data_IF_484675191315
#
_entry.id   IF_484675191315
#
_cell.length_a   1.000
_cell.length_b   1.000
_cell.length_c   1.000
_cell.angle_alpha   90.00
_cell.angle_beta   90.00
_cell.angle_gamma   90.00
#
_symmetry.space_group_name_H-M   'P 1'
#
loop_
_entity.id
_entity.type
_entity.pdbx_description
1 polymer ?
#
# COMPACT_ATOMS: atom_id res chain seq x y z
N UNK A 1 -9.71 11.76 9.55
CA UNK A 1 -10.14 10.47 9.84
C UNK A 1 -9.21 9.30 10.77
N UNK A 2 -10.54 8.97 12.40
CA UNK A 2 -9.64 8.09 12.95
C UNK A 2 -10.05 6.71 12.11
N UNK A 3 -8.29 6.08 11.78
CA UNK A 3 -8.03 5.11 10.94
C UNK A 3 -8.24 3.73 12.07
N UNK A 4 -9.68 3.61 12.19
CA UNK A 4 -9.12 2.04 12.76
C UNK A 4 -9.25 0.89 12.49
N UNK A 5 -7.55 0.46 12.42
CA UNK A 5 -7.02 -0.27 11.60
C UNK A 5 -7.66 -1.20 12.59
N UNK A 6 -7.61 -2.90 12.38
CA UNK A 6 -8.40 -3.99 12.53
C UNK A 6 -7.12 -5.09 12.18
N UNK A 7 -6.99 -6.06 12.96
CA UNK A 7 -6.01 -6.87 12.33
C UNK A 7 -6.77 -7.76 11.72
N UNK A 8 -5.73 -8.66 10.80
CA UNK A 8 -6.32 -9.35 9.72
C UNK A 8 -5.33 -10.98 9.49
N UNK A 9 -6.30 -12.14 9.62
CA UNK A 9 -5.33 -12.86 9.33
C UNK A 9 -4.66 -13.50 7.87
N UNK A 10 -3.73 -13.99 7.70
CA UNK A 10 -3.19 -13.85 6.43
C UNK A 10 -3.47 -16.19 5.56
N UNK A 11 -4.72 -15.77 4.77
CA UNK A 11 -5.57 -17.21 4.75
C UNK A 11 -4.85 -17.98 3.78
N UNK A 12 -3.76 -17.04 2.49
CA UNK A 12 -3.36 -17.37 1.27
C UNK A 12 -2.71 -16.49 0.71
N UNK A 13 -1.65 -17.05 0.48
CA UNK A 13 -0.51 -16.51 -0.45
C UNK A 13 -0.50 -17.31 -1.58
N UNK A 14 -0.57 -16.33 -3.09
CA UNK A 14 -0.34 -17.21 -4.05
C UNK A 14 0.22 -16.28 -5.06
N UNK A 15 1.72 -17.02 -5.79
CA UNK A 15 1.63 -16.04 -6.80
C UNK A 15 1.31 -16.55 -8.25
N UNK A 16 0.85 -14.93 -8.85
CA UNK A 16 0.29 -15.04 -10.25
C UNK A 16 0.72 -14.97 -11.46
N UNK A 17 1.98 -14.66 -11.12
CA UNK A 17 2.76 -14.38 -12.56
C UNK A 17 3.04 -12.64 -12.30
N UNK A 18 3.54 -12.56 -13.91
CA UNK A 18 4.02 -11.07 -13.77
C UNK A 18 2.92 -10.17 -14.36
N UNK A 19 2.63 -9.04 -13.88
CA UNK A 19 1.77 -8.02 -14.03
C UNK A 19 2.59 -6.37 -13.83
N UNK A 20 1.20 -5.87 -13.91
CA UNK A 20 1.75 -4.06 -14.13
C UNK A 20 1.69 -3.62 -12.27
N UNK A 21 2.69 -3.39 -11.98
CA UNK A 21 3.28 -2.53 -10.37
C UNK A 21 2.54 -1.12 -10.68
N UNK A 22 1.90 -0.49 -9.63
CA UNK A 22 2.38 0.81 -9.34
C UNK A 22 2.94 1.30 -8.49
N UNK A 23 4.20 1.87 -8.68
CA UNK A 23 4.74 2.63 -7.04
C UNK A 23 4.93 3.83 -7.48
N UNK A 24 4.36 4.58 -6.37
CA UNK A 24 4.38 6.21 -5.71
C UNK A 24 5.76 6.54 -4.83
N UNK A 25 5.78 7.48 -5.69
CA UNK A 25 6.50 8.26 -5.02
C UNK A 25 6.08 9.58 -4.66
N UNK A 26 5.64 10.09 -3.48
CA UNK A 26 5.50 11.55 -2.61
C UNK A 26 6.61 12.16 -2.85
N UNK A 27 6.05 13.49 -2.78
CA UNK A 27 7.55 14.46 -2.81
C UNK A 27 7.42 15.11 -1.08
N UNK A 28 7.57 13.91 -0.09
CA UNK A 28 7.96 14.32 0.98
C UNK A 28 8.14 12.80 1.74
N UNK A 29 9.11 12.87 2.59
CA UNK A 29 9.52 11.71 3.76
C UNK A 29 8.72 11.00 4.39
N UNK A 30 8.45 9.78 4.23
CA UNK A 30 7.07 8.96 4.70
C UNK A 30 8.05 8.42 6.33
N UNK A 31 7.37 8.43 7.46
CA UNK A 31 8.07 7.91 8.28
C UNK A 31 7.85 6.33 8.26
N UNK A 32 8.48 5.67 9.44
CA UNK A 32 8.49 3.85 9.14
C UNK A 32 7.73 3.12 9.40
N UNK A 33 6.00 4.12 10.25
CA UNK A 33 5.20 3.38 10.12
C UNK A 33 3.65 4.26 9.25
N UNK A 34 4.51 5.34 8.87
CA UNK A 34 3.36 5.80 7.36
C UNK A 34 3.03 5.00 6.04
N UNK A 35 2.23 4.91 5.81
CA UNK A 35 1.74 4.47 4.89
C UNK A 35 0.41 4.48 3.67
N UNK A 36 -0.08 3.73 3.18
CA UNK A 36 -1.47 4.05 2.09
C UNK A 36 -2.45 2.75 2.25
N UNK A 37 -3.93 2.55 2.41
CA UNK A 37 -4.69 1.23 2.78
C UNK A 37 -5.23 1.44 1.19
N UNK A 38 -4.71 0.18 0.28
CA UNK A 38 -5.25 -0.33 -0.82
C UNK A 38 -5.66 -1.72 -0.84
N UNK A 39 -6.36 -2.23 -1.99
CA UNK A 39 -6.99 -3.80 -1.88
C UNK A 39 -7.36 -3.67 -3.63
N UNK A 40 -8.02 -5.08 -3.48
CA UNK A 40 -8.55 -5.69 -4.90
C UNK A 40 -9.58 -5.32 -4.64
N UNK A 41 -10.28 -4.66 -4.18
CA UNK A 41 -11.91 -4.06 -3.91
C UNK A 41 -12.28 -2.62 -3.28
N UNK A 42 -13.56 -2.01 -3.48
CA UNK A 42 -13.87 -1.44 -2.42
C UNK A 42 -14.07 -2.10 -0.96
N UNK A 43 -14.01 -3.02 -0.91
CA UNK A 43 -15.02 -3.79 0.08
C UNK A 43 -13.90 -3.73 1.32
N UNK A 44 -12.64 -3.34 1.07
CA UNK A 44 -11.74 -3.57 2.23
C UNK A 44 -10.12 -3.54 1.61
N UNK A 45 -9.41 -2.91 2.34
CA UNK A 45 -7.67 -2.51 2.07
C UNK A 45 -7.09 -3.32 3.41
N UNK A 46 -5.84 -3.89 2.84
CA UNK A 46 -4.35 -4.06 3.32
C UNK A 46 -3.19 -2.13 3.55
N UNK A 47 -2.78 -2.23 4.19
CA UNK A 47 -2.06 -1.47 4.97
C UNK A 47 -0.35 -1.44 4.53
N UNK A 48 -0.14 -0.95 3.50
CA UNK A 48 1.21 -0.95 3.11
C UNK A 48 2.08 0.09 3.77
N UNK A 49 2.89 -0.15 3.87
CA UNK A 49 4.13 0.74 4.95
C UNK A 49 4.89 1.45 3.73
N UNK A 50 6.00 2.35 3.89
CA UNK A 50 6.64 3.25 2.87
C UNK A 50 8.13 2.03 2.74
N UNK A 51 8.94 2.38 1.98
CA UNK A 51 10.17 1.56 1.83
C UNK A 51 11.16 2.39 2.61
N UNK A 52 10.83 2.81 3.94
CA UNK A 52 11.82 3.10 5.12
C UNK A 52 12.94 1.99 5.44
N UNK A 53 13.01 1.05 5.41
CA UNK A 53 13.90 -0.39 5.03
C UNK A 53 14.69 -0.68 3.99
N UNK A 54 16.43 -0.41 4.78
CA UNK A 54 17.17 -1.37 3.74
C UNK A 54 16.84 -2.86 3.80
N UNK A 55 17.06 -3.26 2.76
CA UNK A 55 17.02 -5.18 2.53
C UNK A 55 18.43 -4.96 1.94
N UNK A 56 18.80 -6.88 1.50
CA UNK A 56 20.04 -6.99 0.89
C UNK A 56 20.08 -6.77 -0.20
N UNK A 57 18.85 -6.29 -0.69
CA UNK A 57 18.67 -5.85 -2.75
C UNK A 57 18.64 -4.50 -2.49
N UNK A 58 17.92 -3.49 -1.87
CA UNK A 58 17.35 -2.57 -2.06
C UNK A 58 17.81 -1.53 -1.03
N UNK A 59 18.70 -0.48 -1.01
CA UNK A 59 18.60 0.69 -0.56
C UNK A 59 17.57 1.43 0.36
N UNK A 60 16.91 1.70 1.42
CA UNK A 60 15.80 2.45 1.76
C UNK A 60 15.50 3.93 0.64
N UNK A 61 14.16 3.75 0.61
CA UNK A 61 13.92 5.20 -0.68
C UNK A 61 12.07 5.40 0.55
N UNK A 62 12.45 6.61 1.87
CA UNK A 62 11.37 6.51 2.64
C UNK A 62 10.56 7.85 2.09
N UNK A 63 10.19 7.91 0.60
CA UNK A 63 9.25 8.56 0.05
C UNK A 63 8.59 8.02 -0.78
N UNK A 64 8.80 6.61 -1.14
CA UNK A 64 8.43 5.80 -1.88
C UNK A 64 7.07 4.62 -1.30
N UNK A 65 6.27 4.19 -1.64
CA UNK A 65 5.79 2.97 -1.54
C UNK A 65 5.53 2.17 -2.78
N UNK A 66 5.86 0.77 -2.66
CA UNK A 66 5.46 0.08 -3.50
C UNK A 66 4.75 -0.73 -3.30
N UNK A 67 3.18 0.13 -4.24
CA UNK A 67 1.63 0.15 -4.23
C UNK A 67 1.36 -1.67 -3.95
N UNK A 68 0.53 -1.77 -5.50
CA UNK A 68 0.35 -2.71 -6.03
C UNK A 68 -0.08 -2.64 -7.33
N UNK A 69 -0.80 -3.62 -7.42
CA UNK A 69 -1.55 -4.17 -8.96
C UNK A 69 -2.02 -2.91 -9.60
N UNK A 70 -2.13 -2.34 -10.69
CA UNK A 70 -2.68 -1.42 -11.22
C UNK A 70 -4.36 -1.06 -11.20
N UNK A 71 -5.56 -2.73 -11.20
CA UNK A 71 -6.56 -2.37 -10.69
C UNK A 71 -7.12 -2.09 -9.35
N UNK A 72 -5.82 -1.59 -8.25
CA UNK A 72 -6.29 -1.54 -7.00
C UNK A 72 -7.04 -0.39 -6.36
N UNK A 73 -7.97 -0.71 -5.60
CA UNK A 73 -8.47 1.11 -5.02
C UNK A 73 -7.42 1.07 -4.27
N UNK A 74 -7.03 2.55 -4.17
CA UNK A 74 -6.80 3.49 -2.71
C UNK A 74 -7.24 4.24 -2.60
N UNK A 75 -7.51 4.19 -1.04
CA UNK A 75 -8.14 5.42 -0.51
C UNK A 75 -7.79 6.55 -0.09
N UNK A 76 -8.46 7.77 -0.43
CA UNK A 76 -8.52 9.00 -0.38
C UNK A 76 -8.87 9.24 0.58
N UNK A 77 -9.09 10.84 0.77
CA UNK A 77 -9.71 11.84 1.94
C UNK A 77 -11.30 11.48 1.67
N UNK A 78 -12.33 11.93 2.78
CA UNK A 78 -13.54 11.90 2.70
C UNK A 78 -14.08 10.50 2.62
N UNK A 79 -13.44 9.52 2.62
CA UNK A 79 -13.50 8.04 2.03
C UNK A 79 -14.28 7.82 0.84
N UNK A 80 -13.39 8.63 -0.11
CA UNK A 80 -13.22 8.51 -1.57
C UNK A 80 -12.15 7.51 -2.00
N UNK A 81 -12.06 6.80 -3.11
CA UNK A 81 -11.21 5.62 -3.44
C UNK A 81 -11.09 5.85 -4.85
N UNK A 82 -10.01 6.08 -5.22
CA UNK A 82 -9.21 6.02 -6.95
C UNK A 82 -8.38 4.45 -7.28
N UNK A 83 -8.60 4.53 -8.56
CA UNK A 83 -7.66 3.47 -8.82
C UNK A 83 -5.95 3.64 -9.23
N UNK A 84 -5.54 2.60 -8.83
CA UNK A 84 -3.94 3.50 -8.44
C UNK A 84 -3.99 3.53 -10.31
N UNK A 85 -4.18 3.21 -11.34
CA UNK A 85 -3.67 3.35 -12.69
C UNK A 85 -4.44 4.40 -12.97
N UNK A 86 -5.15 5.41 -12.10
CA UNK A 86 -5.51 6.49 -12.39
C UNK A 86 -4.99 7.86 -12.06
N UNK A 87 -4.00 6.99 -11.10
CA UNK A 87 -3.11 8.21 -10.16
C UNK A 87 -1.87 9.01 -10.86
N UNK A 88 -1.80 10.23 -10.87
CA UNK A 88 -1.05 10.89 -11.07
C UNK A 88 0.18 11.76 -10.71
N UNK A 89 1.34 12.44 -11.41
CA UNK A 89 1.98 13.04 -10.62
C UNK A 89 1.08 14.61 -9.82
N UNK A 90 1.01 15.01 -9.20
CA UNK A 90 0.66 16.28 -8.09
C UNK A 90 -0.58 15.75 -7.79
N UNK A 91 -1.33 14.54 -7.80
CA UNK A 91 -2.46 14.17 -6.87
C UNK A 91 -1.82 13.66 -5.46
N UNK A 92 -2.64 14.26 -4.69
CA UNK A 92 -2.35 13.74 -3.24
C UNK A 92 -3.54 12.45 -3.05
N UNK A 93 -2.65 12.29 -1.18
CA UNK A 93 -3.04 10.89 -1.44
C UNK A 93 -3.30 11.03 0.43
N UNK A 94 -3.86 9.97 1.05
CA UNK A 94 -3.69 9.88 2.37
C UNK A 94 -3.04 9.43 3.26
N UNK A 95 -2.10 9.58 3.57
CA UNK A 95 -0.55 8.57 4.20
C UNK A 95 -1.09 8.76 5.80
N UNK A 96 -1.45 8.07 6.05
CA UNK A 96 -1.63 7.06 7.39
C UNK A 96 -0.61 6.92 8.30
N UNK A 97 -0.94 7.18 9.68
CA UNK A 97 0.23 6.48 10.99
C UNK A 97 -0.05 5.57 11.41
N UNK A 98 0.25 4.38 11.49
CA UNK A 98 0.19 2.85 11.64
C UNK A 98 -0.03 2.80 13.26
N UNK A 99 0.75 4.11 13.77
CA UNK A 99 0.47 3.83 15.48
C UNK A 99 0.00 5.32 16.14
N UNK A 100 -1.31 5.31 15.38
CA UNK A 100 -2.11 6.61 16.21
C UNK A 100 -1.73 7.98 16.00
N UNK A 101 -0.73 8.29 15.44
CA UNK A 101 -0.37 9.70 14.82
C UNK A 101 -1.14 10.46 13.53
N UNK A 102 -2.11 10.03 13.15
CA UNK A 102 -3.02 10.53 12.58
C UNK A 102 -3.22 9.96 10.96
N UNK A 103 -3.55 11.14 10.38
CA UNK A 103 -3.57 11.09 8.83
C UNK A 103 -3.17 12.55 8.47
N UNK A 104 -1.97 12.69 7.00
CA UNK A 104 -1.58 13.47 6.27
C UNK A 104 -1.98 13.79 5.15
N UNK A 105 -2.45 14.76 4.21
CA UNK A 105 -2.28 14.59 2.52
C UNK A 105 -0.89 14.65 2.02
N UNK A 106 -0.36 13.60 1.80
CA UNK A 106 1.00 14.30 0.91
C UNK A 106 0.85 13.67 -0.92
N UNK A 107 1.25 15.03 -1.54
CA UNK A 107 1.49 14.74 -2.71
C UNK A 107 2.50 13.91 -3.63
N UNK A 108 2.03 13.44 -4.96
CA UNK A 108 2.72 12.75 -5.48
C UNK A 108 3.38 13.07 -6.53
N UNK A 109 4.82 12.78 -6.29
CA UNK A 109 6.10 13.27 -7.24
C UNK A 109 6.24 12.53 -8.99
N UNK A 110 5.86 11.21 -8.33
CA UNK A 110 5.76 10.38 -9.39
C UNK A 110 5.19 9.39 -8.99
N UNK A 111 4.24 8.75 -10.46
CA UNK A 111 3.86 7.33 -10.30
C UNK A 111 4.30 6.59 -11.49
N UNK A 112 4.81 5.48 -11.27
CA UNK A 112 5.44 4.93 -12.12
C UNK A 112 4.51 2.82 -11.92
N UNK A 113 4.38 2.77 -13.62
CA UNK A 113 4.14 1.37 -13.62
C UNK A 113 5.32 0.75 -14.31
N UNK A 114 5.35 -0.39 -14.05
CA UNK A 114 6.07 -1.52 -14.39
C UNK A 114 5.89 -2.92 -14.26
N UNK A 115 6.29 -3.89 -15.36
CA UNK A 115 6.19 -5.43 -14.90
C UNK A 115 6.92 -6.12 -13.95
N UNK A 116 6.39 -6.39 -13.06
CA UNK A 116 6.68 -7.18 -11.78
C UNK A 116 6.28 -8.38 -11.98
N UNK A 117 6.87 -9.48 -11.14
CA UNK A 117 6.14 -10.71 -10.57
C UNK A 117 5.27 -10.22 -9.31
N UNK A 118 3.81 -10.53 -9.38
CA UNK A 118 3.31 -10.55 -7.95
C UNK A 118 2.42 -11.62 -7.46
N UNK A 119 2.14 -11.32 -6.67
CA UNK A 119 1.51 -12.36 -5.48
C UNK A 119 0.55 -11.74 -4.67
N UNK A 120 -0.87 -12.75 -4.93
CA UNK A 120 -2.14 -12.25 -4.26
C UNK A 120 -1.68 -13.04 -2.89
N UNK A 121 -2.00 -11.61 -1.65
CA UNK A 121 -2.65 -11.95 -0.39
C UNK A 121 -3.72 -11.87 0.12
N UNK A 122 -4.37 -12.85 0.35
CA UNK A 122 -5.43 -13.03 0.93
C UNK A 122 -5.39 -12.83 2.43
N UNK A 123 -6.68 -12.07 3.01
CA UNK A 123 -6.66 -12.35 4.33
C UNK A 123 -8.14 -12.21 5.22
N UNK A 124 -8.26 -12.51 6.13
CA UNK A 124 -9.59 -12.72 7.22
C UNK A 124 -10.13 -11.66 7.65
N UNK A 125 -10.56 -10.66 7.65
CA UNK A 125 -11.61 -10.26 9.30
C UNK A 125 -12.63 -10.27 9.79
N UNK A 126 -12.76 -11.19 10.70
CA UNK A 126 -14.12 -11.22 11.00
C UNK A 126 -14.52 -12.87 9.96
N UNK A 127 -16.06 -11.99 9.64
CA UNK A 127 -16.33 -13.65 8.41
C UNK A 127 -15.93 -12.43 7.03
N UNK A 128 -15.06 -11.97 6.79
CA UNK A 128 -14.93 -10.79 5.46
C UNK A 128 -12.94 -11.52 4.95
N UNK A 129 -13.40 -11.71 3.87
CA UNK A 129 -12.02 -11.31 3.03
C UNK A 129 -11.52 -10.35 2.58
N UNK A 130 -10.38 -9.89 2.58
CA UNK A 130 -9.64 -8.76 2.12
C UNK A 130 -8.28 -9.42 1.51
N UNK A 131 -7.94 -8.74 0.47
CA UNK A 131 -7.03 -9.39 -0.41
C UNK A 131 -6.05 -8.01 -1.40
N UNK A 132 -5.00 -7.92 -1.27
CA UNK A 132 -4.38 -7.72 -2.04
C UNK A 132 -3.05 -8.17 -2.87
N UNK A 133 -2.66 -7.49 -4.44
CA UNK A 133 -1.82 -8.26 -5.00
C UNK A 133 -0.92 -7.31 -5.27
N UNK A 134 0.22 -7.66 -4.24
CA UNK A 134 1.54 -6.82 -4.33
C UNK A 134 2.70 -7.83 -5.01
N UNK A 135 3.39 -6.48 -5.20
CA UNK A 135 4.65 -7.13 -6.15
C UNK A 135 5.36 -8.71 -4.70
N UNK A 136 6.29 -9.42 -5.46
CA UNK A 136 6.71 -10.18 -4.71
C UNK A 136 8.03 -9.93 -4.47
N UNK A 137 8.57 -8.99 -3.52
CA UNK A 137 9.64 -8.52 -3.02
C UNK A 137 9.85 -8.34 -1.85
N UNK A 138 11.30 -8.20 -1.20
CA UNK A 138 11.60 -7.75 0.05
C UNK A 138 11.11 -6.46 0.66
N UNK A 139 10.93 -5.30 -0.51
CA UNK A 139 11.40 -4.28 -0.31
C UNK A 139 9.68 -3.48 -0.31
N UNK A 140 8.41 -4.46 -0.17
CA UNK A 140 6.99 -4.75 0.11
C UNK A 140 6.73 -4.74 1.48
N UNK A 141 6.14 -3.63 2.79
CA UNK A 141 5.97 -4.43 3.64
C UNK A 141 4.72 -3.69 4.00
N UNK A 142 3.60 -4.91 4.88
CA UNK A 142 2.81 -4.37 5.32
C UNK A 142 2.52 -4.39 6.85
N UNK A 143 1.60 -3.13 7.38
CA UNK A 143 1.58 -2.97 8.56
C UNK A 143 1.75 -4.34 9.61
N UNK A 144 2.27 -4.87 10.56
CA UNK A 144 1.81 -5.94 11.24
C UNK A 144 1.62 -5.17 13.06
N UNK A 145 0.94 -6.02 13.77
CA UNK A 145 0.47 -5.52 14.92
C UNK A 145 2.17 -5.49 15.97
N UNK A 146 3.02 -5.77 15.36
CA UNK A 146 4.38 -6.04 16.21
C UNK A 146 5.37 -5.29 15.57
N UNK A 147 5.13 -4.13 14.57
CA UNK A 147 5.84 -3.16 13.92
C UNK A 147 5.86 -2.02 14.74
#
# INVERSE_FOLDING_TARGET
METNLQEAAVIRIESIGEGSRVCLDFVDHLEPTEGILLGNTGHGYLFVLAENRTTDTYPARPFRINSGAIHHYVVREEGKTAYLAELKPGDKLTVINGKGGGTRQVALGRVKIEKRPLMRVVTRVANNEVSATLQEADSVHLLTPRA
#
